data_IF_509692392636
#
_entry.id   IF_509692392636
#
_cell.length_a   1.000
_cell.length_b   1.000
_cell.length_c   1.000
_cell.angle_alpha   90.00
_cell.angle_beta   90.00
_cell.angle_gamma   90.00
#
_symmetry.space_group_name_H-M   'P 1'
#
loop_
_entity.id
_entity.type
_entity.pdbx_description
1 polymer ?
#
# COMPACT_ATOMS: atom_id res chain seq x y z
N UNK A 1 -0.66 23.05 -19.78
CA UNK A 1 -1.12 22.50 -18.74
C UNK A 1 0.03 22.36 -18.63
N UNK A 2 0.10 22.59 -16.86
CA UNK A 2 1.62 21.95 -16.57
C UNK A 2 1.41 20.96 -15.33
N UNK A 3 2.12 19.42 -15.74
CA UNK A 3 2.35 18.42 -14.74
C UNK A 3 3.74 18.64 -13.91
N UNK A 4 3.27 18.76 -12.93
CA UNK A 4 4.19 18.51 -11.97
C UNK A 4 4.15 17.30 -11.06
N UNK A 5 5.51 16.51 -11.41
CA UNK A 5 5.55 15.29 -11.23
C UNK A 5 6.58 15.19 -9.72
N UNK A 6 6.26 13.93 -8.27
CA UNK A 6 7.30 14.38 -7.12
C UNK A 6 7.29 13.09 -7.46
N UNK A 7 8.61 12.69 -6.86
CA UNK A 7 9.44 10.79 -6.79
C UNK A 7 10.03 10.97 -4.73
N UNK A 8 9.55 11.15 -4.11
CA UNK A 8 10.03 10.61 -2.65
C UNK A 8 10.64 9.36 -2.88
N UNK A 9 12.10 9.30 -2.01
CA UNK A 9 12.29 8.06 -1.78
C UNK A 9 12.10 7.71 0.00
N UNK A 10 11.12 7.04 0.13
CA UNK A 10 10.42 6.79 1.60
C UNK A 10 10.54 5.02 2.24
N UNK A 11 11.14 5.43 3.56
CA UNK A 11 11.64 4.26 4.27
C UNK A 11 10.54 3.57 5.55
N UNK A 12 9.50 3.05 5.31
CA UNK A 12 8.33 2.66 6.34
C UNK A 12 8.28 1.28 7.21
N UNK A 13 7.90 1.77 8.46
CA UNK A 13 7.69 0.28 9.08
C UNK A 13 6.58 0.28 9.43
N UNK A 14 5.61 -0.39 8.99
CA UNK A 14 4.20 -0.96 8.69
C UNK A 14 3.56 -1.90 10.04
N UNK A 15 2.67 -1.48 10.57
CA UNK A 15 2.16 -2.83 11.31
C UNK A 15 1.32 -3.35 10.04
N UNK A 16 1.36 -5.03 10.25
CA UNK A 16 0.85 -6.10 9.61
C UNK A 16 0.46 -7.23 10.57
N UNK A 17 -1.23 -7.38 10.60
CA UNK A 17 -1.78 -8.53 11.46
C UNK A 17 -1.32 -9.53 10.85
N UNK A 18 -0.85 -10.38 11.19
CA UNK A 18 -0.46 -11.94 10.52
C UNK A 18 -1.22 -13.02 11.31
N UNK A 19 -1.40 -13.87 10.97
CA UNK A 19 -2.05 -15.48 11.15
C UNK A 19 -0.97 -16.44 11.07
N UNK A 20 -0.46 -16.80 12.09
CA UNK A 20 0.01 -18.08 12.16
C UNK A 20 -0.59 -18.85 12.91
N UNK A 21 -1.79 -19.55 12.72
CA UNK A 21 -2.65 -20.39 12.79
C UNK A 21 -2.21 -21.59 12.33
N UNK A 22 -1.43 -21.75 11.00
CA UNK A 22 -0.89 -22.57 10.28
C UNK A 22 0.72 -22.44 9.94
N UNK A 23 1.48 -22.10 10.69
CA UNK A 23 3.00 -22.55 10.87
C UNK A 23 3.55 -23.68 10.70
N UNK A 24 4.37 -23.81 9.81
CA UNK A 24 5.34 -22.67 9.05
C UNK A 24 4.45 -22.47 7.37
N UNK A 25 3.48 -23.47 7.37
CA UNK A 25 2.33 -23.43 5.89
C UNK A 25 1.49 -22.23 5.98
N UNK A 26 2.05 -20.89 6.79
CA UNK A 26 0.93 -19.68 6.78
C UNK A 26 1.17 -18.97 4.89
N UNK A 27 0.12 -18.06 5.36
CA UNK A 27 0.05 -17.01 4.21
C UNK A 27 -0.20 -15.21 4.82
N UNK A 28 0.13 -14.87 4.59
CA UNK A 28 0.14 -13.53 5.42
C UNK A 28 -0.06 -12.69 3.85
N UNK A 29 -1.30 -11.88 4.03
CA UNK A 29 -1.69 -10.57 3.52
C UNK A 29 -1.51 -9.38 4.46
N UNK A 30 -0.62 -8.78 3.81
CA UNK A 30 -0.13 -7.12 4.53
C UNK A 30 -0.40 -6.15 3.86
N UNK A 31 -1.54 -5.03 4.01
CA UNK A 31 -1.40 -3.53 3.32
C UNK A 31 -0.81 -2.33 4.10
N UNK A 32 -1.07 -1.37 2.90
CA UNK A 32 0.23 -0.19 2.65
C UNK A 32 -1.16 0.42 2.63
N UNK A 33 -1.47 1.27 3.53
CA UNK A 33 -2.67 2.06 3.24
C UNK A 33 -2.11 3.80 3.13
N UNK A 34 -2.43 4.28 2.20
CA UNK A 34 -1.79 5.60 1.44
C UNK A 34 -2.75 7.08 1.61
N UNK A 35 -2.87 7.81 2.70
CA UNK A 35 -4.62 8.88 2.95
C UNK A 35 -3.51 10.21 2.93
N UNK A 36 -4.24 11.31 2.27
CA UNK A 36 -4.17 12.63 2.70
C UNK A 36 -5.03 12.76 4.30
N UNK A 37 -3.66 13.20 4.73
CA UNK A 37 -3.75 13.20 6.30
C UNK A 37 -4.92 14.77 6.72
N UNK A 38 -4.99 15.64 5.75
CA UNK A 38 -5.64 17.22 6.27
C UNK A 38 -6.57 17.02 4.88
N UNK A 39 -7.08 16.52 4.34
CA UNK A 39 -7.79 16.69 2.79
C UNK A 39 -8.62 15.84 2.84
N UNK A 40 -10.30 16.31 2.60
CA UNK A 40 -10.94 15.42 2.00
C UNK A 40 -11.08 14.73 0.80
N UNK A 41 -12.02 13.85 0.35
CA UNK A 41 -12.52 13.40 -0.85
C UNK A 41 -12.69 14.71 -1.30
N UNK A 42 -13.43 15.35 -1.42
CA UNK A 42 -14.12 16.89 -1.74
C UNK A 42 -12.78 17.91 -2.38
N UNK A 43 -11.74 17.98 -1.49
CA UNK A 43 -10.14 18.56 -2.16
C UNK A 43 -9.49 17.85 -2.48
N UNK A 44 -9.38 16.45 -2.45
CA UNK A 44 -7.96 15.71 -2.92
C UNK A 44 -8.47 14.49 -3.03
N UNK A 45 -8.31 14.49 -4.59
CA UNK A 45 -8.48 12.52 -4.49
C UNK A 45 -7.44 11.86 -5.21
N UNK A 46 -7.18 10.99 -4.28
CA UNK A 46 -6.21 9.67 -5.02
C UNK A 46 -6.51 9.05 -5.44
N UNK A 47 -5.76 9.00 -6.91
CA UNK A 47 -5.91 7.51 -7.67
C UNK A 47 -4.55 6.93 -8.27
N UNK A 48 -4.75 5.42 -8.61
CA UNK A 48 -3.66 4.70 -8.72
C UNK A 48 -3.43 5.10 -10.36
N UNK A 49 -2.57 5.32 -11.06
CA UNK A 49 -2.03 5.95 -12.57
C UNK A 49 -2.76 4.88 -13.62
N UNK A 50 -2.16 3.70 -12.87
CA UNK A 50 -2.39 2.29 -13.82
C UNK A 50 -2.76 1.24 -12.93
N UNK A 51 -3.34 1.07 -12.02
CA UNK A 51 -3.98 0.19 -11.05
C UNK A 51 -2.54 -0.61 -11.07
N UNK A 52 -2.98 -1.73 -10.81
CA UNK A 52 -1.66 -2.85 -10.55
C UNK A 52 -0.34 -2.87 -11.02
N UNK A 53 -0.40 -2.21 -12.57
CA UNK A 53 0.36 -1.61 -12.79
C UNK A 53 1.23 -0.60 -12.83
N UNK A 54 0.51 0.54 -11.55
CA UNK A 54 1.41 1.58 -10.91
C UNK A 54 2.33 0.78 -9.96
N UNK A 55 2.39 -0.55 -9.20
CA UNK A 55 3.43 -0.84 -8.64
C UNK A 55 4.24 -1.37 -9.40
N UNK A 56 5.49 -1.50 -9.35
CA UNK A 56 6.86 -2.23 -9.96
C UNK A 56 7.84 -2.65 -8.70
N UNK A 57 7.74 -4.11 -8.41
CA UNK A 57 8.83 -4.50 -7.47
C UNK A 57 10.38 -4.84 -8.18
N UNK A 58 11.21 -4.43 -7.45
CA UNK A 58 12.84 -5.03 -7.82
C UNK A 58 12.37 -6.70 -7.68
N UNK A 59 13.12 -7.42 -8.93
CA UNK A 59 13.27 -8.45 -9.24
C UNK A 59 13.66 -9.34 -7.83
N UNK A 60 14.43 -8.59 -7.39
CA UNK A 60 15.83 -8.66 -6.75
C UNK A 60 15.55 -8.21 -4.85
N UNK A 61 14.33 -8.29 -4.61
CA UNK A 61 13.56 -7.97 -3.68
C UNK A 61 13.65 -9.98 -2.77
N UNK A 62 14.08 -9.85 -1.89
CA UNK A 62 14.23 -11.47 -0.93
C UNK A 62 13.90 -11.12 0.13
N UNK A 63 13.13 -12.13 0.83
CA UNK A 63 12.53 -11.90 2.27
C UNK A 63 13.16 -12.86 2.96
N UNK A 64 13.47 -12.91 3.91
CA UNK A 64 14.61 -13.84 4.60
C UNK A 64 13.42 -15.51 5.03
N UNK A 65 12.60 -14.63 5.20
CA UNK A 65 11.24 -16.40 5.59
C UNK A 65 10.46 -16.45 4.77
N UNK A 66 9.79 -15.06 3.85
CA UNK A 66 8.51 -15.14 3.47
C UNK A 66 8.73 -15.42 1.86
N UNK A 67 8.01 -15.84 0.81
CA UNK A 67 8.41 -15.31 -0.38
C UNK A 67 7.20 -14.71 -0.95
N UNK A 68 7.31 -13.74 -1.85
CA UNK A 68 6.05 -12.57 -2.00
C UNK A 68 5.33 -12.83 -3.49
N UNK A 69 4.21 -13.75 -2.59
CA UNK A 69 3.39 -14.11 -4.10
C UNK A 69 2.97 -13.32 -4.92
N UNK A 70 2.32 -12.11 -4.43
CA UNK A 70 1.28 -10.87 -5.33
C UNK A 70 0.99 -10.07 -4.59
N UNK A 71 0.61 -9.00 -5.52
CA UNK A 71 0.71 -7.48 -5.16
C UNK A 71 -0.58 -7.30 -5.88
N UNK A 72 -1.38 -6.42 -5.60
CA UNK A 72 -2.53 -5.45 -5.94
C UNK A 72 -2.63 -4.40 -4.90
N UNK A 73 -3.14 -2.89 -6.13
CA UNK A 73 -4.02 -1.92 -5.62
C UNK A 73 -5.07 -2.11 -5.46
N UNK A 74 -5.70 -1.20 -4.39
CA UNK A 74 -6.93 -0.93 -4.03
C UNK A 74 -7.06 0.42 -3.48
N UNK A 75 -8.38 1.41 -3.62
CA UNK A 75 -8.70 2.65 -3.81
C UNK A 75 -10.10 2.21 -2.74
N UNK A 76 -10.10 3.23 -1.66
CA UNK A 76 -11.37 3.01 -1.13
C UNK A 76 -11.35 4.72 -0.40
N UNK A 77 -12.89 4.97 0.51
CA UNK A 77 -13.07 6.13 1.26
C UNK A 77 -13.32 5.52 2.29
N UNK A 78 -12.01 6.59 2.96
CA UNK A 78 -12.14 5.97 4.67
C UNK A 78 -13.36 7.25 5.37
N UNK A 79 -13.96 6.21 5.65
CA UNK A 79 -15.10 7.68 7.09
C UNK A 79 -14.47 7.53 8.29
N UNK A 80 -13.91 8.65 8.81
CA UNK A 80 -13.54 9.11 10.21
C UNK A 80 -14.64 9.77 11.04
N UNK A 81 -15.54 9.13 11.74
CA UNK A 81 -16.01 9.78 13.18
C UNK A 81 -15.16 10.46 13.49
N UNK A 82 -15.92 11.75 13.12
CA UNK A 82 -15.21 13.03 14.52
C UNK A 82 -16.09 13.03 15.56
N UNK A 83 -15.06 12.39 17.03
CA UNK A 83 -14.90 12.47 17.91
C UNK A 83 -15.46 13.76 18.51
#
# INVERSE_FOLDING_TARGET
MLYMVFVPRVTVTAACNMDFSRFPLDSQTCSLELESYAYTDEDLMLYWKSGDESLSIDDKISLSQFLIQKFHTTSRLAFYSST
#
